data_IF_783860955906
#
_entry.id   IF_783860955906
#
_cell.length_a   1.000
_cell.length_b   1.000
_cell.length_c   1.000
_cell.angle_alpha   90.00
_cell.angle_beta   90.00
_cell.angle_gamma   90.00
#
_symmetry.space_group_name_H-M   'P 1'
#
loop_
_entity.id
_entity.type
_entity.pdbx_description
1 polymer ?
#
# COMPACT_ATOMS: atom_id res chain seq x y z
N UNK A 1 13.04 9.38 4.19
CA UNK A 1 12.12 9.20 4.91
C UNK A 1 10.72 8.42 4.72
N UNK A 2 9.57 7.97 5.17
CA UNK A 2 8.30 8.23 5.45
C UNK A 2 7.71 9.05 5.84
N UNK A 3 6.91 9.72 4.94
CA UNK A 3 5.78 10.67 5.29
C UNK A 3 4.96 10.52 6.53
N UNK A 4 4.60 11.93 7.40
CA UNK A 4 3.46 11.55 8.54
C UNK A 4 2.68 10.12 8.01
N UNK A 5 1.53 10.81 6.91
CA UNK A 5 0.83 9.40 6.16
C UNK A 5 0.99 8.13 6.45
N UNK A 6 2.28 7.66 5.61
CA UNK A 6 2.90 6.50 5.68
C UNK A 6 3.64 5.98 6.80
N UNK A 7 3.98 6.51 7.87
CA UNK A 7 4.13 6.68 9.41
C UNK A 7 2.89 6.14 10.17
N UNK A 8 1.85 6.79 10.05
CA UNK A 8 0.67 6.69 10.88
C UNK A 8 0.30 5.46 9.98
N UNK A 9 -0.03 5.12 8.79
CA UNK A 9 -0.25 3.70 8.17
C UNK A 9 0.87 2.45 8.78
N UNK A 10 1.71 2.90 8.64
CA UNK A 10 2.70 1.50 9.48
C UNK A 10 2.07 1.04 10.37
N UNK A 11 1.76 2.16 11.66
CA UNK A 11 1.38 1.71 13.26
C UNK A 11 -0.19 1.45 12.75
N UNK A 12 -1.01 1.52 12.10
CA UNK A 12 -2.21 1.24 11.90
C UNK A 12 -2.46 -0.32 11.65
N UNK A 13 -1.66 -0.48 10.39
CA UNK A 13 -1.55 -1.86 9.83
C UNK A 13 -0.52 -3.11 10.97
N UNK A 14 0.00 -2.41 11.62
CA UNK A 14 0.58 -3.29 12.92
C UNK A 14 0.09 -3.59 13.37
N UNK A 15 -0.93 -2.57 14.18
CA UNK A 15 -1.55 -2.67 15.42
C UNK A 15 -2.90 -3.88 14.88
N UNK A 16 -3.12 -4.14 13.40
CA UNK A 16 -3.84 -5.40 12.95
C UNK A 16 -3.10 -6.28 12.96
N UNK A 17 -1.78 -6.58 13.55
CA UNK A 17 -0.73 -7.80 13.40
C UNK A 17 -0.10 -7.97 12.23
N UNK A 18 -0.19 -7.25 11.45
CA UNK A 18 0.53 -7.16 10.18
C UNK A 18 1.91 -7.08 10.13
N UNK A 19 2.79 -7.78 9.76
CA UNK A 19 4.00 -7.73 9.37
C UNK A 19 4.42 -6.42 8.33
N UNK A 20 4.64 -5.32 8.63
CA UNK A 20 4.74 -4.67 7.72
C UNK A 20 6.06 -3.59 6.99
N UNK A 21 5.90 -4.05 5.21
CA UNK A 21 7.32 -3.37 4.99
C UNK A 21 7.00 -2.02 4.10
N UNK A 22 7.70 -1.14 3.94
CA UNK A 22 8.05 0.14 3.14
C UNK A 22 8.75 -0.48 1.77
N UNK A 23 8.04 -0.45 0.73
CA UNK A 23 8.55 -0.72 -0.30
C UNK A 23 8.99 0.54 -1.45
N UNK A 24 9.41 1.91 -0.61
CA UNK A 24 9.52 3.02 -1.45
C UNK A 24 10.96 3.04 -2.24
N UNK A 25 11.88 2.63 -1.63
CA UNK A 25 13.03 2.44 -2.13
C UNK A 25 13.65 1.48 -2.69
N UNK A 26 12.82 0.23 -3.06
CA UNK A 26 13.51 -0.51 -3.78
C UNK A 26 12.45 -1.34 -5.03
N UNK A 27 11.28 -0.43 -5.26
CA UNK A 27 10.13 -0.62 -6.07
C UNK A 27 10.24 0.48 -7.43
N UNK A 28 9.42 -0.16 -8.59
CA UNK A 28 9.37 0.34 -9.82
C UNK A 28 8.60 1.65 -9.60
N UNK A 29 8.56 2.50 -10.26
CA UNK A 29 7.54 4.32 -10.04
C UNK A 29 6.32 3.30 -10.42
N UNK A 30 4.97 3.75 -9.73
CA UNK A 30 3.40 3.37 -9.72
C UNK A 30 3.05 1.84 -8.60
N UNK A 31 4.16 1.28 -8.23
CA UNK A 31 4.25 0.27 -6.93
C UNK A 31 3.51 0.82 -6.14
N UNK A 32 2.69 0.19 -4.61
CA UNK A 32 2.15 0.54 -3.74
C UNK A 32 3.38 0.72 -2.97
N UNK A 33 3.09 1.85 -1.87
CA UNK A 33 4.71 2.31 -0.87
C UNK A 33 4.81 1.00 -0.18
N UNK A 34 3.92 0.40 0.59
CA UNK A 34 3.78 -0.65 1.68
C UNK A 34 3.35 -1.72 1.07
N UNK A 35 3.58 -2.75 1.78
CA UNK A 35 3.17 -4.07 1.97
C UNK A 35 2.97 -4.86 3.51
N UNK A 36 1.48 -5.53 3.95
CA UNK A 36 1.10 -5.65 4.90
C UNK A 36 1.59 -7.26 4.88
N UNK A 37 2.02 -8.13 5.28
CA UNK A 37 1.88 -9.50 5.56
C UNK A 37 1.35 -10.23 6.57
N UNK A 38 0.43 -11.06 6.67
CA UNK A 38 0.23 -12.29 7.79
C UNK A 38 0.59 -13.54 7.37
N UNK A 39 0.27 -14.23 7.39
CA UNK A 39 0.44 -15.89 7.15
C UNK A 39 -1.24 -15.84 6.27
N UNK A 40 -0.56 -16.47 4.92
CA UNK A 40 -1.51 -16.62 4.01
C UNK A 40 -2.49 -15.26 3.76
N UNK A 41 -1.98 -14.15 3.68
CA UNK A 41 -2.37 -12.84 3.83
C UNK A 41 -1.19 -11.96 3.09
N UNK A 42 -1.44 -11.12 1.99
CA UNK A 42 -0.70 -9.87 1.25
C UNK A 42 -1.86 -8.88 0.89
N UNK A 43 -1.41 -7.62 1.67
CA UNK A 43 -2.40 -6.65 1.23
C UNK A 43 -1.22 -5.35 1.01
N UNK A 44 -1.26 -5.11 -0.20
CA UNK A 44 -0.61 -3.87 -1.07
C UNK A 44 -1.30 -2.64 0.02
N UNK A 45 -0.93 -1.42 -0.21
CA UNK A 45 -1.13 -0.31 0.34
C UNK A 45 -0.56 0.79 -0.14
N UNK A 46 -1.68 1.87 -0.80
CA UNK A 46 -0.78 2.98 -1.38
C UNK A 46 -1.01 4.18 -0.07
N UNK A 47 -0.56 5.00 0.22
CA UNK A 47 -0.84 5.99 1.04
C UNK A 47 -0.88 7.00 -0.34
N UNK A 48 -2.00 7.47 0.45
CA UNK A 48 -2.33 9.03 -0.38
C UNK A 48 -2.69 10.08 0.49
N UNK A 49 -2.69 11.54 0.61
CA UNK A 49 -2.93 12.83 1.35
C UNK A 49 -4.19 12.83 0.79
N UNK A 50 -5.45 13.47 1.25
CA UNK A 50 -6.67 13.81 1.10
C UNK A 50 -7.19 14.35 -0.43
N UNK A 51 -5.89 15.16 -0.37
CA UNK A 51 -6.34 16.35 -1.59
C UNK A 51 -5.58 15.58 -3.02
N UNK A 52 -5.07 14.83 -2.82
CA UNK A 52 -4.02 13.60 -3.83
C UNK A 52 -4.76 12.77 -4.49
N UNK A 53 -5.18 12.26 -5.89
CA UNK A 53 -5.34 11.10 -6.65
C UNK A 53 -4.35 10.11 -7.14
N UNK A 54 -4.89 9.17 -7.10
CA UNK A 54 -4.00 7.99 -7.91
C UNK A 54 -3.50 8.40 -9.24
N UNK A 55 -2.26 8.37 -9.64
CA UNK A 55 -1.80 8.62 -10.95
C UNK A 55 -2.58 7.30 -12.11
N UNK A 56 -1.98 7.36 -13.39
CA UNK A 56 -2.94 6.75 -14.40
C UNK A 56 -1.69 5.54 -14.21
N UNK A 57 -0.32 5.83 -13.66
CA UNK A 57 0.58 4.35 -13.23
C UNK A 57 0.48 3.54 -12.16
N UNK A 58 0.20 4.38 -11.08
CA UNK A 58 -0.75 3.90 -10.13
C UNK A 58 -1.62 2.80 -10.08
N UNK A 59 -2.73 3.56 -10.87
CA UNK A 59 -3.86 2.70 -11.05
C UNK A 59 -3.33 1.58 -12.05
N UNK A 60 -2.77 1.75 -12.95
CA UNK A 60 -1.92 0.54 -14.07
C UNK A 60 -1.71 -0.68 -13.07
N UNK A 61 -1.05 -0.36 -12.19
CA UNK A 61 -0.31 -1.37 -11.34
C UNK A 61 -0.57 -1.82 -10.16
N UNK A 62 -1.83 -1.03 -9.71
CA UNK A 62 -3.16 -1.06 -8.82
C UNK A 62 -3.93 -2.46 -9.60
N UNK A 63 -4.26 -2.46 -10.94
CA UNK A 63 -5.35 -3.30 -11.65
C UNK A 63 -4.41 -4.37 -11.65
N UNK A 64 -3.14 -4.81 -12.06
CA UNK A 64 -2.25 -5.74 -12.00
C UNK A 64 -2.28 -6.98 -10.90
N UNK A 65 -2.00 -5.63 -9.88
CA UNK A 65 -1.95 -6.62 -8.60
C UNK A 65 -3.63 -7.31 -8.21
N UNK A 66 -4.26 -6.56 -8.47
CA UNK A 66 -5.94 -7.36 -8.11
C UNK A 66 -5.62 -8.25 -9.06
N UNK A 67 -5.91 -8.35 -10.51
CA UNK A 67 -5.99 -9.46 -11.53
C UNK A 67 -4.79 -10.88 -10.83
N UNK A 68 -3.83 -10.35 -10.13
CA UNK A 68 -3.42 -11.84 -9.76
C UNK A 68 -3.89 -11.49 -8.43
N UNK A 69 -5.20 -11.20 -7.79
CA UNK A 69 -5.82 -11.68 -6.59
C UNK A 69 -5.35 -11.39 -5.05
N UNK A 70 -4.67 -10.46 -5.36
CA UNK A 70 -4.18 -9.39 -4.29
C UNK A 70 -4.79 -8.49 -3.60
N UNK A 71 -4.41 -8.40 -2.41
CA UNK A 71 -6.01 -7.44 -1.84
C UNK A 71 -5.14 -5.58 -2.27
N UNK A 72 -5.79 -4.65 -2.25
CA UNK A 72 -4.84 -3.45 -2.57
C UNK A 72 -5.83 -2.51 -1.80
N UNK A 73 -5.49 -1.75 -1.21
CA UNK A 73 -6.09 -0.85 -0.09
C UNK A 73 -5.13 0.66 -0.56
N UNK A 74 -6.09 1.81 -0.38
CA UNK A 74 -5.69 3.16 -0.41
C UNK A 74 -5.65 3.80 1.01
N UNK A 75 -4.75 3.94 1.90
CA UNK A 75 -4.78 4.28 3.36
C UNK A 75 -5.32 2.79 3.93
N UNK A 76 -6.44 3.33 4.72
CA UNK A 76 -7.35 2.21 4.87
C UNK A 76 -8.28 1.71 4.08
N UNK A 77 -8.97 1.88 3.10
CA UNK A 77 -9.63 1.41 2.06
C UNK A 77 -9.39 0.91 1.53
N UNK A 78 -10.48 -0.26 1.12
CA UNK A 78 -10.12 -1.11 0.42
C UNK A 78 -10.21 -0.86 -0.91
N UNK A 79 -9.43 -1.01 -2.20
CA UNK A 79 -9.37 -0.32 -3.38
C UNK A 79 -10.81 -0.83 -4.15
#
# INVERSE_FOLDING_TARGET
>A
MASKQQTKLIKHWRSLGYFVINLVKITPIGLPDLVALKPDEVIFIESKEKWDKLSPLQIAKIEILKKLKFKVYVNQDEY
#
